data_IF_441459047655
#
_entry.id   IF_441459047655
#
_cell.length_a   1.000
_cell.length_b   1.000
_cell.length_c   1.000
_cell.angle_alpha   90.00
_cell.angle_beta   90.00
_cell.angle_gamma   90.00
#
_symmetry.space_group_name_H-M   'P 1'
#
loop_
_entity.id
_entity.type
_entity.pdbx_description
1 polymer ?
#
# COMPACT_ATOMS: atom_id res chain seq x y z
N UNK A 1 -11.56 -5.50 -11.51
CA UNK A 1 -10.41 -6.35 -11.15
C UNK A 1 -10.52 -6.74 -9.51
N UNK A 2 -9.93 -7.40 -9.09
CA UNK A 2 -9.78 -8.05 -7.74
C UNK A 2 -8.33 -8.54 -7.82
N UNK A 3 -7.10 -7.77 -6.86
CA UNK A 3 -5.91 -7.66 -6.07
C UNK A 3 -6.11 -8.88 -5.16
N UNK A 4 -5.40 -9.67 -5.10
CA UNK A 4 -5.03 -10.32 -4.08
C UNK A 4 -3.73 -10.36 -3.61
N UNK A 5 -3.28 -9.23 -2.79
CA UNK A 5 -2.13 -8.82 -2.21
C UNK A 5 -1.47 -9.02 -1.09
N UNK A 6 0.10 -10.41 -1.15
CA UNK A 6 0.49 -10.59 -0.12
C UNK A 6 1.18 -9.67 0.92
N UNK A 7 2.14 -9.21 -0.24
CA UNK A 7 3.19 -7.94 -0.37
C UNK A 7 3.02 -6.77 -0.46
N UNK A 8 3.84 -5.93 -0.02
CA UNK A 8 4.33 -4.27 -0.26
C UNK A 8 4.10 -4.34 -1.71
N UNK A 9 5.46 -4.81 -1.82
CA UNK A 9 6.03 -5.34 -3.89
C UNK A 9 4.48 -5.40 -4.81
N UNK A 10 4.16 -5.75 -4.31
CA UNK A 10 3.05 -6.18 -5.21
C UNK A 10 1.62 -5.84 -5.39
N UNK A 11 1.50 -4.11 -4.36
CA UNK A 11 0.56 -3.44 -4.02
C UNK A 11 0.25 -2.07 -5.12
N UNK A 12 -0.95 -2.31 -5.66
CA UNK A 12 -1.38 -1.06 -6.83
C UNK A 12 -0.80 0.45 -5.96
N UNK A 13 -0.83 0.40 -4.54
CA UNK A 13 -0.66 1.66 -3.15
C UNK A 13 0.78 1.86 -3.26
N UNK A 14 1.87 1.10 -3.48
CA UNK A 14 3.20 1.59 -2.97
C UNK A 14 3.85 2.61 -3.91
N UNK A 15 4.30 3.37 -3.30
CA UNK A 15 5.39 4.05 -4.08
C UNK A 15 6.30 4.66 -3.85
N UNK A 16 7.54 4.99 -4.68
CA UNK A 16 8.25 5.37 -4.08
C UNK A 16 8.89 7.42 -4.23
N UNK A 17 9.16 7.70 -3.20
CA UNK A 17 9.58 8.84 -2.66
C UNK A 17 10.91 8.76 -2.21
N UNK A 18 11.75 9.66 -2.98
CA UNK A 18 13.21 9.97 -2.79
C UNK A 18 13.92 8.69 -2.11
N UNK A 19 13.34 7.45 -3.37
CA UNK A 19 14.41 6.66 -2.79
C UNK A 19 13.40 5.19 -2.02
N UNK A 20 12.65 6.08 -0.90
CA UNK A 20 12.15 5.60 0.09
C UNK A 20 10.27 4.88 -0.64
N UNK A 21 10.40 3.46 0.01
CA UNK A 21 9.08 3.08 -0.26
C UNK A 21 8.35 3.41 0.87
N UNK A 22 6.83 4.26 -0.15
CA UNK A 22 6.08 4.35 1.06
C UNK A 22 4.80 4.01 0.66
N UNK A 23 3.73 4.19 1.24
CA UNK A 23 2.09 3.72 1.32
C UNK A 23 1.43 4.79 1.11
N UNK A 24 0.91 4.74 -0.35
CA UNK A 24 0.11 6.16 -0.54
C UNK A 24 -1.22 6.15 0.02
N UNK A 25 -1.81 4.98 0.05
CA UNK A 25 -3.45 5.21 1.34
C UNK A 25 -3.08 4.52 2.65
N UNK A 26 -1.59 4.76 3.32
CA UNK A 26 -1.71 4.57 5.00
C UNK A 26 -2.20 5.72 5.43
N UNK A 27 -2.39 5.97 7.11
CA UNK A 27 -2.73 7.17 7.79
C UNK A 27 -1.46 7.17 8.72
N UNK A 28 -0.57 7.96 8.41
CA UNK A 28 -0.56 9.02 7.48
C UNK A 28 -0.32 8.81 5.95
N UNK A 29 -0.74 9.75 5.25
CA UNK A 29 -0.21 9.39 3.92
C UNK A 29 1.38 9.27 3.51
N UNK A 30 1.80 8.17 2.80
CA UNK A 30 3.67 8.44 2.53
C UNK A 30 3.99 8.26 3.75
N UNK A 31 2.88 7.43 4.32
CA UNK A 31 3.91 6.33 5.75
C UNK A 31 4.84 5.63 5.36
N UNK A 32 6.54 5.71 5.32
CA UNK A 32 7.42 4.61 4.77
C UNK A 32 6.86 2.80 5.51
N UNK A 33 7.54 2.36 4.01
CA UNK A 33 7.45 0.89 4.45
C UNK A 33 8.50 0.09 4.90
N UNK A 34 9.20 -0.30 5.63
CA UNK A 34 10.64 -0.98 5.71
C UNK A 34 10.74 -2.12 4.91
N UNK A 35 11.81 -2.70 4.35
CA UNK A 35 12.31 -3.17 3.41
C UNK A 35 11.86 -4.76 4.01
N UNK A 36 11.85 -4.81 4.99
CA UNK A 36 11.77 -6.05 5.74
C UNK A 36 10.36 -6.89 6.10
N UNK A 37 9.67 -6.43 5.91
CA UNK A 37 8.13 -7.06 6.64
C UNK A 37 7.11 -7.48 5.06
N UNK A 38 6.65 -8.13 4.83
CA UNK A 38 5.69 -8.34 3.88
C UNK A 38 4.36 -7.52 3.96
N UNK A 39 3.90 -7.60 5.19
CA UNK A 39 2.59 -7.01 5.28
C UNK A 39 2.96 -5.89 6.63
N UNK A 40 2.72 -4.50 6.62
CA UNK A 40 3.08 -3.74 7.63
C UNK A 40 1.52 -4.35 8.55
N UNK A 41 1.59 -4.14 9.92
CA UNK A 41 0.28 -4.29 10.48
C UNK A 41 -0.49 -3.08 10.77
N UNK A 42 -0.28 -1.84 10.76
CA UNK A 42 -0.94 -0.79 10.69
C UNK A 42 -1.30 -0.63 8.84
N UNK A 43 -1.01 -1.77 7.93
CA UNK A 43 -2.04 -1.52 6.33
C UNK A 43 -3.31 -1.75 6.51
N UNK A 44 -3.89 -0.92 6.41
CA UNK A 44 -5.74 -0.68 6.36
C UNK A 44 -6.35 -2.33 5.43
N UNK A 45 -5.44 -2.40 4.21
CA UNK A 45 -5.70 -3.59 3.61
C UNK A 45 -6.00 -4.76 4.02
N UNK A 46 -5.23 -4.82 5.61
CA UNK A 46 -5.75 -6.10 6.39
C UNK A 46 -7.09 -6.67 6.84
N UNK A 47 -7.75 -5.17 7.02
CA UNK A 47 -8.91 -5.15 7.42
C UNK A 47 -10.23 -4.57 6.25
N UNK A 48 -9.73 -4.15 5.85
CA UNK A 48 -10.43 -3.39 4.88
C UNK A 48 -10.41 -3.47 3.01
N UNK A 49 -11.45 -3.08 2.59
CA UNK A 49 -11.26 -2.89 0.86
C UNK A 49 -10.79 -0.95 0.69
N UNK A 50 -10.37 -1.42 -0.47
CA UNK A 50 -10.10 0.19 -1.09
C UNK A 50 -10.69 -0.15 -2.68
N UNK A 51 -12.09 0.66 -2.81
CA UNK A 51 -12.86 0.87 -4.32
C UNK A 51 -11.81 2.18 -4.81
N UNK A 52 -10.82 1.16 -6.13
CA UNK A 52 -10.87 2.45 -6.42
C UNK A 52 -11.37 3.04 -7.60
N UNK A 53 -12.32 4.15 -7.83
CA UNK A 53 -12.95 4.76 -9.02
C UNK A 53 -12.06 5.40 -9.94
N UNK A 54 -11.99 4.59 -11.16
CA UNK A 54 -11.47 5.44 -12.53
C UNK A 54 -12.26 6.08 -12.96
N UNK A 55 -12.88 7.29 -13.00
CA UNK A 55 -13.73 8.07 -13.67
C UNK A 55 -12.68 8.60 -14.73
N UNK A 56 -12.92 8.02 -16.12
CA UNK A 56 -12.92 8.33 -17.41
C UNK A 56 -13.21 9.52 -17.97
#
# INVERSE_FOLDING_TARGET
>A
MIFVITQCTDCPFLHLVDGQKTCNVALPKGRPITPDVDRPVWCKLRKEQIIVRDFK
#
